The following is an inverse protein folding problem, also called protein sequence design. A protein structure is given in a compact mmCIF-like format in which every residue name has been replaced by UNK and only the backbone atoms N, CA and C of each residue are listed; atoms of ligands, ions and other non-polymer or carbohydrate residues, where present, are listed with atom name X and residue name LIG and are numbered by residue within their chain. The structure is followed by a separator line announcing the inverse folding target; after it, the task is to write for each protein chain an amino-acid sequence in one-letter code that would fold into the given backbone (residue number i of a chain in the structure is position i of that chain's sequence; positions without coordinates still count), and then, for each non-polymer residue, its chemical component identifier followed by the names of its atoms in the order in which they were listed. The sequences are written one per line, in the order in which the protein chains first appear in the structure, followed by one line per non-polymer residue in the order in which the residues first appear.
data_IF_149475963746
#
_entry.id   IF_149475963746
#
_cell.length_a   1.000
_cell.length_b   1.000
_cell.length_c   1.000
_cell.angle_alpha   90.00
_cell.angle_beta   90.00
_cell.angle_gamma   90.00
#
_symmetry.space_group_name_H-M   'P 1'
#
loop_
_entity.id
_entity.type
_entity.pdbx_description
1 polymer ?
#
# COMPACT_ATOMS: atom_id res chain seq x y z
N UNK A 1 19.82 30.14 5.88
CA UNK A 1 18.85 30.86 6.21
C UNK A 1 18.43 28.82 6.11
N UNK A 2 17.72 28.38 7.17
CA UNK A 2 17.00 26.79 7.40
C UNK A 2 16.39 26.62 6.55
N UNK A 3 16.45 25.86 5.64
CA UNK A 3 15.23 25.28 4.82
C UNK A 3 13.97 24.41 5.82
N UNK A 4 13.22 24.98 6.31
CA UNK A 4 11.83 24.21 6.75
C UNK A 4 11.21 23.58 5.60
N UNK A 5 11.01 22.10 6.12
CA UNK A 5 10.27 21.32 5.26
C UNK A 5 9.16 20.91 5.75
N UNK A 6 8.31 20.53 5.40
CA UNK A 6 6.72 19.71 5.78
C UNK A 6 6.89 18.65 5.49
N UNK A 7 6.64 17.66 6.31
CA UNK A 7 6.44 16.58 5.93
C UNK A 7 5.21 15.73 6.75
N UNK A 8 4.23 14.98 5.77
CA UNK A 8 3.25 14.02 5.69
C UNK A 8 3.54 12.85 6.32
N UNK A 9 2.64 13.15 7.41
CA UNK A 9 2.94 11.92 8.11
C UNK A 9 1.53 10.97 8.19
N UNK A 10 1.68 9.72 7.49
CA UNK A 10 0.50 8.60 8.19
C UNK A 10 0.67 7.78 8.82
N UNK A 11 -0.49 7.92 9.89
CA UNK A 11 -0.75 6.81 10.72
C UNK A 11 -1.96 5.96 10.87
N UNK A 12 -1.17 4.34 10.87
CA UNK A 12 -2.30 3.79 10.98
C UNK A 12 -2.30 2.65 12.17
N UNK A 13 -3.49 2.20 12.25
CA UNK A 13 -3.60 1.06 13.63
C UNK A 13 -3.64 -0.65 12.78
N UNK A 14 -3.12 -1.56 13.99
CA UNK A 14 -3.16 -2.43 13.42
C UNK A 14 -4.16 -3.08 14.19
N UNK A 15 -4.63 -4.66 13.86
CA UNK A 15 -5.13 -5.43 14.37
C UNK A 15 -4.90 -5.37 16.43
N UNK A 16 -4.32 -5.20 16.38
CA UNK A 16 -3.74 -5.42 18.01
C UNK A 16 -3.94 -3.73 18.70
N UNK A 17 -4.02 -2.92 18.36
CA UNK A 17 -4.15 -1.31 18.29
C UNK A 17 -2.89 -0.95 18.43
N UNK A 18 -1.81 -1.37 17.71
CA UNK A 18 -0.22 -0.68 17.49
C UNK A 18 -0.73 0.17 16.78
N UNK A 19 -0.55 1.63 17.49
CA UNK A 19 0.23 2.75 16.14
C UNK A 19 1.61 2.73 15.10
N UNK A 20 1.26 2.74 13.82
CA UNK A 20 2.18 3.00 13.34
C UNK A 20 2.47 4.20 12.27
N UNK A 21 3.60 4.92 12.33
CA UNK A 21 3.49 5.93 11.26
C UNK A 21 4.53 5.72 10.16
N UNK A 22 4.30 6.60 9.44
CA UNK A 22 5.04 6.24 7.72
C UNK A 22 5.48 7.79 7.42
N UNK A 23 6.41 8.35 6.91
CA UNK A 23 6.80 9.40 5.76
C UNK A 23 6.47 9.01 4.65
N UNK A 24 5.82 9.26 3.78
CA UNK A 24 5.39 8.79 2.36
C UNK A 24 6.79 9.68 1.79
N UNK A 25 7.02 10.79 2.03
CA UNK A 25 8.05 11.20 1.59
C UNK A 25 9.45 10.87 1.61
N UNK A 26 9.91 10.07 2.94
CA UNK A 26 11.35 9.34 3.14
C UNK A 26 10.84 8.00 3.09
N UNK A 27 11.60 7.21 1.67
CA UNK A 27 11.55 6.07 2.13
C UNK A 27 11.93 5.34 3.12
N UNK A 28 11.48 4.54 4.06
CA UNK A 28 12.15 3.66 5.09
C UNK A 28 11.66 4.12 6.57
N UNK A 29 11.51 5.15 6.10
CA UNK A 29 10.75 6.41 7.69
C UNK A 29 9.80 5.80 8.09
N UNK A 30 9.83 4.81 9.00
CA UNK A 30 8.52 4.15 9.95
C UNK A 30 8.81 4.52 11.07
N UNK A 31 7.97 4.30 11.91
CA UNK A 31 8.26 3.48 13.58
C UNK A 31 6.74 3.47 13.54
N UNK A 32 6.61 2.86 15.21
CA UNK A 32 5.65 2.13 16.21
C UNK A 32 5.46 2.72 17.33
N UNK A 33 4.07 2.84 17.98
CA UNK A 33 4.25 3.01 19.01
C UNK A 33 2.54 2.38 20.12
N UNK A 34 2.27 2.82 21.07
CA UNK A 34 1.34 2.06 21.64
C UNK A 34 0.32 3.55 21.83
N UNK A 35 0.75 4.39 21.87
CA UNK A 35 -0.24 5.96 21.23
C UNK A 35 0.26 6.95 20.64
N UNK A 36 -0.54 7.46 20.41
CA UNK A 36 -0.29 8.41 18.59
C UNK A 36 0.38 9.17 19.00
N UNK A 37 0.63 10.29 20.75
CA UNK A 37 1.61 11.15 20.72
C UNK A 37 3.23 10.03 21.06
N UNK A 38 3.45 9.08 21.21
CA UNK A 38 4.47 8.54 21.19
C UNK A 38 4.97 8.28 19.96
N UNK A 39 3.73 7.36 18.95
CA UNK A 39 4.10 7.73 17.66
C UNK A 39 4.83 9.19 16.96
N UNK A 40 4.25 9.89 17.30
CA UNK A 40 4.45 11.46 16.86
C UNK A 40 5.66 12.02 17.17
N UNK A 41 6.45 11.45 18.46
CA UNK A 41 7.25 11.93 19.08
C UNK A 41 9.04 11.30 18.39
N UNK A 42 8.54 9.61 17.72
CA UNK A 42 9.87 8.84 17.53
C UNK A 42 9.45 9.28 15.90
N UNK A 43 8.43 9.60 15.22
CA UNK A 43 8.32 9.95 13.99
C UNK A 43 9.25 11.11 13.92
N UNK A 44 9.14 11.74 14.39
CA UNK A 44 10.07 13.45 14.19
C UNK A 44 11.92 13.61 14.60
N UNK A 45 12.16 12.40 15.36
CA UNK A 45 13.62 12.00 15.83
C UNK A 45 13.82 10.68 14.11
N UNK A 46 13.00 9.85 13.81
CA UNK A 46 13.61 9.26 12.89
C UNK A 46 13.43 10.38 11.66
N UNK A 47 12.64 11.12 11.18
CA UNK A 47 12.72 12.08 10.46
C UNK A 47 14.50 12.71 10.14
N UNK A 48 14.29 13.47 11.42
CA UNK A 48 16.01 14.25 11.56
C UNK A 48 17.13 12.69 10.83
N UNK A 49 16.88 11.59 11.75
CA UNK A 49 18.12 10.66 11.66
C UNK A 49 17.89 10.44 9.88
N UNK A 50 17.30 10.31 9.17
CA UNK A 50 16.60 9.92 7.69
C UNK A 50 17.51 11.00 6.69
N UNK A 51 17.17 12.44 7.33
CA UNK A 51 17.65 13.17 6.32
C UNK A 51 19.23 13.55 6.59
N UNK A 52 19.85 13.10 7.82
CA UNK A 52 21.39 12.89 8.02
C UNK A 52 21.83 12.07 7.38
N UNK A 53 21.26 11.21 7.28
CA UNK A 53 21.43 9.49 5.89
C UNK A 53 21.47 10.04 4.69
N UNK A 54 20.35 10.47 4.14
CA UNK A 54 20.29 10.61 2.83
C UNK A 54 20.89 12.10 2.00
N UNK A 55 22.08 11.59 1.00
CA UNK A 55 22.01 12.60 0.31
C UNK A 55 20.80 12.81 -0.85
N UNK A 56 19.92 12.61 -0.55
CA UNK A 56 18.68 12.90 -1.38
C UNK A 56 18.65 13.98 -2.16
N UNK A 57 18.78 14.45 -3.36
CA UNK A 57 17.82 15.53 -4.07
C UNK A 57 16.48 15.81 -4.00
N UNK A 58 16.07 16.13 -3.10
CA UNK A 58 14.44 16.06 -2.91
C UNK A 58 13.71 17.09 -3.46
N UNK A 59 12.50 16.87 -4.62
CA UNK A 59 11.73 17.61 -5.18
C UNK A 59 10.40 17.71 -4.89
N UNK A 60 9.89 18.16 -3.60
CA UNK A 60 8.82 17.96 -2.73
C UNK A 60 7.80 17.94 -3.79
N UNK A 61 7.03 16.96 -3.78
CA UNK A 61 5.54 17.62 -4.34
C UNK A 61 4.36 18.11 -3.39
N UNK A 62 3.89 19.12 -3.81
CA UNK A 62 2.90 20.21 -3.06
C UNK A 62 1.88 19.41 -2.63
N UNK A 63 1.55 18.54 -1.56
CA UNK A 63 1.04 17.83 -1.04
C UNK A 63 -1.20 18.57 -1.05
N UNK A 64 -1.73 18.04 -1.88
CA UNK A 64 -3.44 18.27 -1.78
C UNK A 64 -3.71 17.62 -1.07
N UNK A 65 -3.77 16.96 -0.16
CA UNK A 65 -4.80 15.85 0.33
C UNK A 65 -4.52 14.50 0.34
N UNK A 66 -5.06 14.16 1.36
CA UNK A 66 -5.18 11.95 1.52
C UNK A 66 -7.13 12.02 1.09
N UNK A 67 -6.75 11.44 -0.26
CA UNK A 67 -8.11 10.28 -0.17
C UNK A 67 -8.28 9.19 -0.25
N UNK A 68 -9.06 9.14 0.72
CA UNK A 68 -9.35 7.13 0.81
C UNK A 68 -10.53 6.55 -0.40
N UNK A 69 -10.27 5.51 -1.21
CA UNK A 69 -10.81 5.60 -2.18
C UNK A 69 -11.57 3.75 -1.58
N UNK A 70 -12.63 3.62 -0.83
CA UNK A 70 -13.22 2.37 -0.42
C UNK A 70 -13.43 1.85 -1.99
N UNK A 71 -12.33 0.62 -1.58
CA UNK A 71 -12.17 -0.61 -2.91
C UNK A 71 -13.08 -1.39 -2.86
N UNK A 72 -13.47 -2.64 -3.06
CA UNK A 72 -14.37 -3.94 -3.19
C UNK A 72 -14.07 -4.23 -1.29
N UNK A 73 -15.53 -4.41 -1.15
CA UNK A 73 -15.63 -4.98 0.54
C UNK A 73 -15.87 -7.05 -0.33
N UNK A 74 -15.13 -7.96 0.66
CA UNK A 74 -15.53 -8.75 0.81
C UNK A 74 -16.96 -9.26 0.90
N UNK A 75 -17.58 -10.14 -0.13
CA UNK A 75 -19.02 -10.39 0.12
C UNK A 75 -19.47 -12.06 0.49
N UNK A 76 -18.38 -12.58 -0.11
CA UNK A 76 -18.64 -14.35 0.59
C UNK A 76 -17.29 -14.87 0.30
N UNK A 77 -16.94 -15.63 1.03
CA UNK A 77 -15.65 -16.52 1.22
C UNK A 77 -16.02 -18.29 1.24
N UNK A 78 -15.91 -18.93 0.29
CA UNK A 78 -16.30 -20.30 -0.50
C UNK A 78 -14.79 -21.22 -0.57
N UNK A 79 -14.55 -21.41 0.46
CA UNK A 79 -12.93 -22.51 -0.22
C UNK A 79 -12.42 -21.49 -0.50
N UNK A 80 -11.58 -21.89 -1.39
CA UNK A 80 -10.14 -21.19 -2.02
C UNK A 80 -10.39 -20.04 -2.63
N UNK A 81 -11.71 -19.67 -3.19
CA UNK A 81 -12.27 -18.35 -4.14
C UNK A 81 -12.96 -17.53 -2.77
N UNK A 82 -12.06 -15.94 -3.09
CA UNK A 82 -12.77 -14.77 -2.43
C UNK A 82 -13.45 -13.65 -3.33
N UNK A 83 -14.77 -13.45 -2.98
CA UNK A 83 -15.08 -13.14 -3.94
C UNK A 83 -15.63 -11.96 -3.45
N UNK A 84 -15.13 -10.18 -3.97
CA UNK A 84 -15.33 -8.74 -3.25
C UNK A 84 -16.23 -8.22 -4.44
N UNK A 85 -17.05 -7.19 -3.75
CA UNK A 85 -17.95 -6.13 -4.48
C UNK A 85 -17.10 -4.92 -4.32
N UNK A 86 -17.23 -4.09 -5.67
CA UNK A 86 -17.17 -2.82 -5.41
C UNK A 86 -18.38 -1.75 -5.04
N UNK A 87 -18.54 -0.66 -4.79
CA UNK A 87 -19.59 0.03 -4.12
C UNK A 87 -20.13 0.40 -5.82
N UNK A 88 -19.46 0.55 -6.98
CA UNK A 88 -20.18 0.58 -8.43
C UNK A 88 -20.58 -0.04 -8.70
N UNK A 89 -20.40 -1.87 -8.24
CA UNK A 89 -21.26 -3.07 -9.04
C UNK A 89 -20.53 -3.65 -9.27
N UNK A 90 -19.15 -3.39 -9.69
CA UNK A 90 -17.88 -4.10 -9.91
C UNK A 90 -18.14 -5.37 -9.09
N UNK A 91 -17.82 -6.68 -9.62
CA UNK A 91 -17.03 -7.94 -8.83
C UNK A 91 -16.02 -8.59 -8.96
N UNK A 92 -15.33 -8.64 -8.23
CA UNK A 92 -14.20 -9.62 -8.50
C UNK A 92 -13.74 -11.31 -8.05
N UNK A 93 -13.61 -12.01 -7.80
CA UNK A 93 -13.13 -12.94 -7.40
C UNK A 93 -11.53 -13.52 -7.39
N UNK A 94 -11.34 -13.22 -6.27
CA UNK A 94 -9.81 -13.63 -6.13
C UNK A 94 -9.51 -15.31 -5.28
N UNK A 95 -8.90 -15.83 -6.25
CA UNK A 95 -8.40 -17.10 -5.54
C UNK A 95 -7.09 -16.72 -4.36
N UNK A 96 -8.16 -17.40 -3.34
CA UNK A 96 -6.58 -17.59 -2.45
C UNK A 96 -5.88 -19.06 -2.01
N UNK A 97 -5.48 -19.66 -2.69
CA UNK A 97 -4.49 -20.64 -2.95
C UNK A 97 -3.24 -20.61 -2.16
N UNK A 98 -3.01 -20.78 -0.53
CA UNK A 98 -1.59 -20.69 -0.43
C UNK A 98 -0.85 -21.56 -0.79
N UNK A 99 0.48 -20.66 -1.25
CA UNK A 99 1.62 -21.30 -2.17
C UNK A 99 1.63 -22.09 -3.68
N UNK A 100 0.58 -22.07 -4.08
CA UNK A 100 0.51 -22.42 -5.31
C UNK A 100 0.13 -21.50 -6.79
N UNK A 101 1.08 -21.70 -7.64
CA UNK A 101 0.84 -20.93 -8.72
C UNK A 101 -0.16 -21.40 -9.45
N UNK A 102 -0.84 -20.00 -10.32
CA UNK A 102 -2.28 -20.04 -10.51
C UNK A 102 -2.49 -21.21 -11.57
N UNK A 103 -2.87 -21.86 -11.84
CA UNK A 103 -3.47 -22.80 -13.22
C UNK A 103 -3.57 -21.90 -13.83
N UNK A 104 -2.72 -22.62 -15.56
CA UNK A 104 -2.80 -21.55 -16.67
C UNK A 104 -4.55 -21.07 -17.28
N UNK A 105 -5.24 -22.03 -17.31
CA UNK A 105 -6.26 -21.81 -17.48
C UNK A 105 -7.34 -20.61 -16.91
N UNK A 106 -7.35 -20.95 -15.46
CA UNK A 106 -7.55 -19.36 -14.46
C UNK A 106 -6.44 -18.22 -14.86
N UNK A 107 -5.61 -18.26 -14.84
CA UNK A 107 -4.69 -17.23 -15.38
C UNK A 107 -4.86 -16.58 -16.64
N UNK A 108 -5.28 -17.22 -17.59
CA UNK A 108 -6.03 -16.97 -18.78
C UNK A 108 -7.07 -16.58 -18.88
N UNK A 109 -8.59 -16.62 -17.99
CA UNK A 109 -9.98 -16.33 -17.76
C UNK A 109 -9.67 -14.88 -16.62
N UNK A 110 -8.73 -14.99 -15.99
CA UNK A 110 -8.28 -13.44 -15.40
C UNK A 110 -7.73 -13.09 -16.12
N UNK A 111 -7.18 -12.93 -16.90
CA UNK A 111 -6.24 -11.86 -18.13
C UNK A 111 -7.41 -11.47 -19.18
N UNK A 112 -8.44 -12.39 -19.40
CA UNK A 112 -9.71 -12.14 -20.18
C UNK A 112 -10.45 -11.26 -19.61
N UNK A 113 -11.54 -11.44 -18.22
CA UNK A 113 -11.70 -10.66 -17.53
C UNK A 113 -11.15 -9.10 -17.31
N UNK A 114 -10.04 -9.10 -17.23
CA UNK A 114 -9.15 -7.59 -17.03
C UNK A 114 -8.61 -7.10 -18.04
N UNK A 115 -9.18 -7.38 -19.46
CA UNK A 115 -8.36 -7.32 -21.01
C UNK A 115 -7.13 -6.93 -20.44
N UNK A 116 -5.74 -7.98 -20.19
CA UNK A 116 -5.13 -7.91 -19.91
C UNK A 116 -4.72 -9.06 -21.07
N UNK A 117 -3.52 -8.45 -22.01
CA UNK A 117 -2.82 -9.76 -23.14
C UNK A 117 -1.79 -10.30 -22.44
N UNK A 118 -1.38 -11.68 -22.53
CA UNK A 118 -0.71 -12.11 -22.41
C UNK A 118 0.91 -11.81 -22.47
N UNK A 119 1.05 -10.85 -23.13
CA UNK A 119 2.46 -10.21 -23.17
C UNK A 119 2.59 -9.01 -22.21
N UNK A 120 1.83 -8.50 -22.18
CA UNK A 120 1.76 -7.15 -21.35
C UNK A 120 1.72 -7.90 -19.64
N UNK A 121 0.98 -8.50 -19.56
CA UNK A 121 0.78 -9.74 -18.23
C UNK A 121 2.77 -9.97 -17.69
N UNK A 122 3.13 -10.80 -18.81
CA UNK A 122 4.78 -11.23 -18.62
C UNK A 122 5.68 -9.98 -18.80
N UNK A 123 5.77 -9.21 -19.55
CA UNK A 123 6.21 -7.70 -19.20
C UNK A 123 5.97 -7.25 -17.40
N UNK A 124 5.07 -7.13 -17.07
CA UNK A 124 4.39 -6.90 -15.78
C UNK A 124 5.45 -7.85 -14.90
N UNK A 125 5.55 -9.09 -15.06
CA UNK A 125 5.71 -9.75 -13.89
C UNK A 125 7.24 -10.22 -13.78
N UNK A 126 8.06 -9.45 -15.39
CA UNK A 126 9.44 -9.75 -15.09
C UNK A 126 10.16 -8.43 -14.58
N UNK A 127 9.03 -7.85 -14.05
CA UNK A 127 9.71 -6.44 -13.24
C UNK A 127 9.86 -6.31 -12.34
N UNK A 128 9.21 -7.74 -11.19
CA UNK A 128 9.44 -8.07 -9.95
C UNK A 128 10.61 -8.64 -9.63
#
# INVERSE_FOLDING_TARGET
MAKVYNYTVLIEQDEDGIYVAKVPDIPGCYTQGKTVEQVMERIKEAIEVCLEAEKVTYQPLKFVGIQQILGFQLIHQSGSHTRYKHADGRLTVVPVHGNEDLGKGLLSEILKQIKLDREEYDKLRRKV
#
